data_IF_071173024955
#
_entry.id   IF_071173024955
#
_cell.length_a   1.000
_cell.length_b   1.000
_cell.length_c   1.000
_cell.angle_alpha   90.00
_cell.angle_beta   90.00
_cell.angle_gamma   90.00
#
_symmetry.space_group_name_H-M   'P 1'
#
loop_
_entity.id
_entity.type
_entity.pdbx_description
1 polymer ?
#
# COMPACT_ATOMS: atom_id res chain seq x y z
N UNK A 1 -32.27 35.63 -17.37
CA UNK A 1 -30.98 35.99 -15.97
C UNK A 1 -30.84 34.51 -15.50
N UNK A 2 -29.85 33.99 -14.96
CA UNK A 2 -29.41 32.80 -14.49
C UNK A 2 -29.23 32.87 -13.04
N UNK A 3 -29.07 31.87 -12.58
CA UNK A 3 -28.91 31.40 -10.86
C UNK A 3 -29.65 31.25 -9.72
N UNK A 4 -29.90 30.49 -9.14
CA UNK A 4 -30.75 29.87 -7.46
C UNK A 4 -29.83 28.86 -7.14
N UNK A 5 -28.97 28.75 -6.58
CA UNK A 5 -28.72 27.70 -5.76
C UNK A 5 -28.71 25.90 -5.49
N UNK A 6 -27.50 25.70 -6.02
CA UNK A 6 -27.32 24.00 -5.66
C UNK A 6 -27.27 24.26 -4.36
N UNK A 7 -28.41 24.07 -3.42
CA UNK A 7 -27.54 23.52 -1.87
C UNK A 7 -26.97 22.25 -1.75
N UNK A 8 -25.73 21.92 -2.16
CA UNK A 8 -24.85 21.07 -1.03
C UNK A 8 -25.61 20.86 -0.19
N UNK A 9 -25.98 19.69 -0.13
CA UNK A 9 -26.10 18.50 1.24
C UNK A 9 -25.28 17.96 1.56
N UNK A 10 -24.29 18.91 2.67
CA UNK A 10 -23.37 18.44 3.62
C UNK A 10 -24.35 17.36 4.60
N UNK A 11 -23.64 16.04 4.19
CA UNK A 11 -23.94 14.43 4.77
C UNK A 11 -23.92 15.31 6.43
N UNK A 12 -24.87 14.07 6.52
CA UNK A 12 -25.12 14.58 8.38
C UNK A 12 -24.43 13.95 9.12
N UNK A 13 -24.12 14.46 10.10
CA UNK A 13 -22.89 13.94 11.38
C UNK A 13 -23.24 12.21 11.18
N UNK A 14 -24.40 11.88 11.57
CA UNK A 14 -24.83 10.99 12.22
C UNK A 14 -24.53 9.26 10.76
N UNK A 15 -24.79 9.74 9.52
CA UNK A 15 -24.56 8.83 8.89
C UNK A 15 -23.03 7.86 8.67
N UNK A 16 -22.26 8.69 9.45
CA UNK A 16 -20.84 8.13 9.69
C UNK A 16 -20.58 7.72 10.73
N UNK A 17 -21.60 7.56 11.63
CA UNK A 17 -21.30 6.97 12.69
C UNK A 17 -21.76 5.13 12.82
N UNK A 18 -22.71 4.79 11.71
CA UNK A 18 -22.66 3.37 11.94
C UNK A 18 -22.15 2.50 10.49
N UNK A 19 -21.11 2.74 10.20
CA UNK A 19 -20.25 1.97 9.67
C UNK A 19 -19.25 1.07 10.94
N UNK A 20 -19.92 -0.14 10.54
CA UNK A 20 -19.32 -1.33 11.25
C UNK A 20 -17.93 -0.71 11.83
N UNK A 21 -17.55 -0.16 13.04
CA UNK A 21 -16.06 -0.14 13.22
C UNK A 21 -15.32 -1.84 12.76
N UNK A 22 -14.45 -1.12 11.50
CA UNK A 22 -13.92 -2.27 10.97
C UNK A 22 -11.97 -1.65 12.18
N UNK A 23 -11.29 -2.62 12.24
CA UNK A 23 -10.04 -2.21 12.50
C UNK A 23 -8.86 -2.02 11.31
N UNK A 24 -8.48 -1.20 11.36
CA UNK A 24 -7.81 -1.00 10.09
C UNK A 24 -6.96 -1.92 9.62
N UNK A 25 -6.25 -1.75 8.47
CA UNK A 25 -5.79 -2.64 7.80
C UNK A 25 -4.84 -2.20 6.53
N UNK A 26 -3.71 -3.04 6.29
CA UNK A 26 -3.04 -2.79 5.02
C UNK A 26 -4.01 -2.59 3.58
N UNK A 27 -3.60 -1.12 2.67
CA UNK A 27 -4.80 -1.15 1.58
C UNK A 27 -5.79 -0.27 2.15
N UNK A 28 -6.32 0.36 3.40
CA UNK A 28 -7.05 0.97 3.69
C UNK A 28 -6.46 2.42 3.50
N UNK A 29 -6.87 3.69 3.00
CA UNK A 29 -7.14 4.77 2.55
C UNK A 29 -7.19 5.71 3.64
N UNK A 30 -6.31 6.23 4.24
CA UNK A 30 -5.86 7.22 5.17
C UNK A 30 -5.85 8.31 4.98
N UNK A 31 -6.29 9.25 5.87
CA UNK A 31 -5.89 10.75 5.51
C UNK A 31 -4.85 11.18 7.31
N UNK A 32 -3.75 11.96 7.27
CA UNK A 32 -3.00 12.05 8.73
C UNK A 32 -4.04 13.76 8.56
N UNK A 33 -4.52 13.37 10.23
CA UNK A 33 -5.03 14.32 10.68
C UNK A 33 -4.87 14.82 11.71
N UNK A 34 -3.75 14.33 12.48
CA UNK A 34 -2.85 14.95 13.48
C UNK A 34 -1.53 14.06 13.95
N UNK A 35 -0.68 14.84 14.45
CA UNK A 35 0.55 13.85 14.53
C UNK A 35 1.12 13.93 16.06
N UNK A 36 -0.11 14.42 17.44
CA UNK A 36 0.34 14.15 18.56
C UNK A 36 1.09 12.53 18.62
N UNK A 37 0.62 11.22 18.47
CA UNK A 37 1.17 10.15 19.18
C UNK A 37 2.43 9.76 18.55
N UNK A 38 2.40 10.19 17.22
CA UNK A 38 3.95 10.03 16.45
C UNK A 38 4.87 10.14 16.86
N UNK A 39 5.85 9.45 16.21
CA UNK A 39 7.76 9.99 16.76
C UNK A 39 7.78 11.12 16.34
N UNK A 40 8.48 11.25 17.43
CA UNK A 40 9.18 12.98 17.52
C UNK A 40 9.44 13.11 15.87
N UNK A 41 10.14 12.37 15.74
CA UNK A 41 10.65 12.40 13.86
C UNK A 41 9.82 12.51 12.83
N UNK A 42 8.68 12.15 12.93
CA UNK A 42 7.54 12.10 12.07
C UNK A 42 7.02 13.31 12.31
N UNK A 43 7.08 14.10 13.70
CA UNK A 43 6.22 15.35 14.27
C UNK A 43 7.04 16.43 13.75
N UNK A 44 8.39 16.32 13.37
CA UNK A 44 8.98 17.49 12.73
C UNK A 44 8.49 17.76 11.58
N UNK A 45 7.88 16.93 10.43
CA UNK A 45 7.37 17.14 9.62
C UNK A 45 6.25 17.64 9.36
N UNK A 46 5.40 17.68 10.32
CA UNK A 46 3.92 18.23 10.59
C UNK A 46 3.03 19.05 9.55
N UNK A 47 3.81 19.84 9.26
CA UNK A 47 3.26 21.04 8.36
C UNK A 47 3.28 20.49 6.76
N UNK A 48 4.22 19.47 6.47
CA UNK A 48 4.12 18.84 5.35
C UNK A 48 2.82 17.15 5.06
N UNK A 49 3.14 16.71 6.10
CA UNK A 49 2.11 15.88 6.39
C UNK A 49 1.01 16.00 6.95
N UNK A 50 0.40 17.19 7.76
CA UNK A 50 -0.95 17.52 8.35
C UNK A 50 -2.04 17.26 6.70
N UNK A 51 -3.46 16.96 6.96
CA UNK A 51 -4.07 16.63 5.58
C UNK A 51 -3.98 15.83 4.49
N UNK A 52 -2.35 15.06 4.39
CA UNK A 52 -2.11 14.41 3.23
C UNK A 52 -2.90 13.50 3.16
N UNK A 53 -2.93 12.51 2.28
CA UNK A 53 -3.73 11.22 1.75
C UNK A 53 -3.09 10.85 1.37
N UNK A 54 -2.69 8.84 1.75
CA UNK A 54 -2.15 7.60 1.49
C UNK A 54 -2.95 6.47 1.74
N UNK A 55 -2.28 6.06 1.50
CA UNK A 55 -2.46 3.91 1.70
C UNK A 55 -1.75 3.25 2.50
N UNK A 56 -2.60 2.78 3.99
CA UNK A 56 -1.83 2.19 4.69
C UNK A 56 -0.82 0.93 4.42
N UNK A 57 0.75 0.97 3.96
CA UNK A 57 1.25 -0.16 3.44
C UNK A 57 1.26 -0.85 4.40
N UNK A 58 1.56 -1.11 5.75
CA UNK A 58 1.36 -1.92 6.84
C UNK A 58 0.63 -1.27 8.13
N UNK A 59 0.98 -2.28 9.04
CA UNK A 59 0.37 -1.76 10.89
C UNK A 59 1.97 -2.97 11.27
N UNK A 60 2.04 -1.79 12.00
CA UNK A 60 3.29 -2.27 12.92
C UNK A 60 3.20 -2.06 13.94
N UNK A 61 4.24 -3.10 15.26
CA UNK A 61 3.96 -2.88 17.07
C UNK A 61 2.55 -3.36 17.07
N UNK A 62 2.01 -4.03 16.34
CA UNK A 62 0.36 -4.67 17.16
C UNK A 62 -0.28 -3.83 16.25
N UNK A 63 -0.80 -3.33 15.76
CA UNK A 63 -1.36 -1.80 14.72
C UNK A 63 -1.21 -0.66 15.64
N UNK A 64 -0.21 -0.48 16.68
CA UNK A 64 -0.64 1.01 17.12
C UNK A 64 0.20 2.40 16.00
N UNK A 65 0.81 1.69 15.29
CA UNK A 65 1.38 2.06 14.10
C UNK A 65 1.20 2.17 12.56
N UNK A 66 0.89 2.65 12.05
CA UNK A 66 1.29 2.72 10.65
C UNK A 66 1.91 2.71 9.62
N UNK A 67 2.62 2.71 9.13
CA UNK A 67 3.25 3.04 7.58
C UNK A 67 2.68 3.26 6.23
N UNK A 68 2.16 4.59 6.65
CA UNK A 68 1.29 5.21 5.49
C UNK A 68 2.48 5.32 3.99
N UNK A 69 2.01 5.06 3.07
CA UNK A 69 2.15 5.50 1.35
C UNK A 69 1.43 6.52 1.19
N UNK A 70 2.08 8.02 0.98
CA UNK A 70 1.28 9.41 0.70
C UNK A 70 1.48 8.91 -1.39
N UNK A 71 0.11 9.83 -1.72
CA UNK A 71 0.10 9.66 -2.84
C UNK A 71 0.79 10.63 -3.65
N UNK A 72 0.56 11.62 -2.89
CA UNK A 72 1.90 12.90 -3.56
C UNK A 72 3.23 12.20 -4.44
N UNK A 73 3.59 12.67 -5.35
CA UNK A 73 4.65 13.10 -6.19
C UNK A 73 5.82 12.97 -5.03
N UNK A 74 6.76 12.09 -5.10
CA UNK A 74 8.18 11.94 -4.36
C UNK A 74 8.79 13.62 -4.25
N UNK A 75 8.71 14.42 -5.30
CA UNK A 75 9.55 15.26 -5.44
C UNK A 75 8.94 16.80 -4.87
N UNK A 76 8.13 16.22 -4.13
CA UNK A 76 6.72 17.24 -2.95
C UNK A 76 7.03 16.85 -1.70
N UNK A 77 8.03 15.83 -1.56
CA UNK A 77 8.78 15.58 -0.08
C UNK A 77 10.15 15.91 0.14
N UNK A 78 10.33 16.43 1.60
CA UNK A 78 11.93 16.87 1.63
C UNK A 78 12.40 15.12 1.71
N UNK A 79 13.53 15.04 0.66
CA UNK A 79 14.40 13.89 0.94
C UNK A 79 13.05 12.47 -0.47
N UNK A 80 12.40 12.94 -1.12
CA UNK A 80 11.64 12.06 -1.39
C UNK A 80 10.98 10.68 -0.66
N UNK A 81 10.96 11.14 0.38
CA UNK A 81 10.34 10.37 1.48
C UNK A 81 8.81 9.93 0.93
N UNK A 82 8.10 9.07 0.40
CA UNK A 82 6.83 8.90 0.13
C UNK A 82 5.94 7.72 1.70
N UNK A 83 7.14 7.37 2.35
CA UNK A 83 6.37 6.49 3.28
C UNK A 83 6.84 6.85 4.48
N UNK A 84 5.58 7.17 5.37
CA UNK A 84 6.15 7.62 6.64
C UNK A 84 5.36 6.48 8.13
N UNK A 85 5.74 6.89 9.07
CA UNK A 85 5.21 5.99 10.03
C UNK A 85 4.28 7.14 10.95
N UNK A 86 3.38 6.41 10.80
CA UNK A 86 2.47 7.27 11.63
C UNK A 86 1.79 6.44 12.80
N UNK A 87 1.38 7.39 13.67
CA UNK A 87 0.56 6.58 15.06
C UNK A 87 -1.01 6.30 14.68
N UNK A 88 -2.12 5.33 14.98
CA UNK A 88 -3.17 4.87 14.20
C UNK A 88 -4.04 5.60 14.54
N UNK A 89 -3.95 6.28 16.26
CA UNK A 89 -4.64 7.06 16.28
C UNK A 89 -4.56 8.64 15.57
N UNK A 90 -3.71 8.87 15.02
CA UNK A 90 -3.02 10.04 14.30
C UNK A 90 -3.99 10.53 12.85
N UNK A 91 -4.66 8.75 12.73
CA UNK A 91 -4.89 8.62 11.17
C UNK A 91 -6.19 8.82 10.99
N UNK A 92 -7.46 9.25 10.03
CA UNK A 92 -8.79 9.27 9.58
C UNK A 92 -8.83 7.95 8.96
N UNK A 93 -9.05 7.11 8.99
CA UNK A 93 -8.82 5.75 7.90
C UNK A 93 -10.70 5.73 7.36
N UNK A 94 -10.72 5.90 6.31
CA UNK A 94 -12.11 5.31 5.27
C UNK A 94 -12.65 4.58 5.06
N UNK A 95 -13.62 3.90 5.86
CA UNK A 95 -14.13 3.02 5.83
C UNK A 95 -14.99 2.79 4.12
N UNK A 96 -13.97 3.12 3.16
CA UNK A 96 -14.64 3.15 1.99
C UNK A 96 -14.01 1.88 1.54
N UNK A 97 -14.16 0.70 1.31
CA UNK A 97 -13.63 -0.56 0.42
C UNK A 97 -13.67 -0.07 -0.80
N UNK A 98 -11.85 0.60 -1.27
CA UNK A 98 -11.63 0.75 -2.56
C UNK A 98 -11.30 -0.53 -3.36
N UNK A 99 -11.47 -0.77 -4.44
CA UNK A 99 -11.01 -1.86 -5.55
C UNK A 99 -9.57 -1.64 -4.99
N UNK A 100 -9.37 -2.89 -4.66
CA UNK A 100 -7.77 -2.70 -4.41
C UNK A 100 -7.38 -3.03 -6.26
N UNK A 101 -6.21 -1.90 -6.25
CA UNK A 101 -5.62 -1.63 -7.08
C UNK A 101 -4.66 -3.67 -7.39
N UNK A 102 -4.75 -4.33 -8.55
CA UNK A 102 -4.97 -5.48 -8.73
C UNK A 102 -3.41 -6.16 -8.17
N UNK A 103 -3.21 -5.43 -6.96
CA UNK A 103 -1.99 -5.76 -6.42
C UNK A 103 -1.49 -7.38 -6.72
N UNK A 104 -0.41 -7.64 -7.90
CA UNK A 104 0.21 -8.30 -8.36
C UNK A 104 0.18 -9.34 -6.75
N UNK A 105 -0.69 -10.37 -7.19
CA UNK A 105 -0.79 -11.89 -5.91
C UNK A 105 0.41 -12.49 -5.59
N UNK A 106 1.59 -12.21 -6.34
CA UNK A 106 2.72 -12.44 -6.32
C UNK A 106 3.54 -11.60 -5.66
N UNK A 107 4.40 -12.32 -4.65
CA UNK A 107 5.43 -11.76 -4.22
C UNK A 107 6.25 -12.31 -5.01
N UNK A 108 8.17 -11.58 -4.91
CA UNK A 108 9.06 -12.14 -6.05
C UNK A 108 10.33 -12.59 -5.37
N UNK A 109 10.42 -14.04 -5.88
CA UNK A 109 11.28 -15.05 -5.88
C UNK A 109 12.49 -15.42 -6.31
N UNK A 110 13.84 -15.51 -5.75
CA UNK A 110 14.58 -15.69 -6.85
C UNK A 110 15.30 -16.82 -7.00
N UNK A 111 15.87 -17.38 -8.30
CA UNK A 111 16.48 -18.31 -8.41
C UNK A 111 17.75 -18.36 -8.80
N UNK A 112 19.42 -18.99 -8.24
CA UNK A 112 20.38 -18.70 -9.46
C UNK A 112 21.59 -18.14 -8.35
N UNK A 113 22.33 -17.51 -9.08
CA UNK A 113 23.02 -16.59 -7.77
C UNK A 113 23.88 -15.85 -8.92
N UNK A 114 24.48 -15.16 -8.08
CA UNK A 114 25.49 -13.62 -9.07
C UNK A 114 24.77 -13.27 -10.21
N UNK A 115 25.38 -13.03 -11.30
CA UNK A 115 24.92 -12.31 -12.05
C UNK A 115 23.40 -13.25 -13.54
N UNK A 116 23.40 -14.60 -13.11
CA UNK A 116 22.29 -15.12 -13.32
C UNK A 116 21.00 -15.23 -12.79
N UNK A 117 21.03 -14.38 -11.23
CA UNK A 117 19.95 -14.42 -10.71
C UNK A 117 18.66 -14.09 -11.67
N UNK A 118 17.87 -14.85 -11.60
CA UNK A 118 16.77 -14.52 -12.57
C UNK A 118 15.63 -14.47 -11.45
N UNK A 119 14.29 -13.87 -11.23
CA UNK A 119 13.01 -13.06 -10.21
C UNK A 119 12.05 -14.25 -11.29
N UNK A 120 11.12 -14.40 -10.11
CA UNK A 120 9.87 -15.14 -10.46
C UNK A 120 8.94 -14.80 -9.82
N UNK A 121 7.61 -14.78 -10.40
CA UNK A 121 6.31 -14.57 -10.06
C UNK A 121 6.60 -15.30 -8.69
N UNK A 122 6.04 -15.15 -7.53
CA UNK A 122 5.89 -16.64 -6.06
C UNK A 122 4.74 -16.47 -5.57
N UNK A 123 3.84 -17.50 -5.56
CA UNK A 123 2.91 -17.45 -4.18
C UNK A 123 3.07 -17.54 -3.14
N UNK A 124 2.72 -17.21 -2.00
CA UNK A 124 2.70 -17.29 -0.85
C UNK A 124 2.27 -18.75 -0.12
N UNK A 125 3.35 -18.82 0.31
CA UNK A 125 3.59 -20.10 0.87
C UNK A 125 4.19 -21.68 -0.08
N UNK A 126 4.27 -21.05 -0.63
CA UNK A 126 5.03 -22.32 -1.86
C UNK A 126 6.89 -22.19 -1.99
N UNK A 127 7.28 -22.75 -1.66
CA UNK A 127 8.72 -22.76 -2.81
C UNK A 127 9.20 -22.65 -3.77
N UNK A 128 8.00 -22.75 -5.06
CA UNK A 128 8.57 -22.05 -6.43
C UNK A 128 7.83 -21.43 -6.84
N UNK A 129 8.48 -20.78 -7.76
CA UNK A 129 7.63 -19.47 -9.02
C UNK A 129 6.58 -20.22 -9.59
N UNK A 130 5.57 -19.40 -10.11
CA UNK A 130 4.56 -19.95 -10.92
C UNK A 130 5.20 -20.81 -12.59
N UNK A 131 6.40 -20.61 -12.91
CA UNK A 131 7.31 -21.72 -14.04
C UNK A 131 7.57 -22.68 -13.04
N UNK A 132 7.03 -23.36 -11.91
CA UNK A 132 7.62 -24.49 -11.00
C UNK A 132 9.44 -24.07 -10.73
N UNK A 133 10.03 -23.56 -11.15
CA UNK A 133 11.11 -23.31 -10.43
C UNK A 133 11.43 -23.25 -8.94
N UNK A 134 12.41 -23.94 -8.47
CA UNK A 134 12.76 -23.54 -7.29
C UNK A 134 12.98 -22.12 -6.63
N UNK A 135 12.81 -21.64 -5.90
CA UNK A 135 12.82 -20.10 -5.51
C UNK A 135 13.04 -20.28 -4.16
N UNK A 136 14.03 -18.76 -3.83
CA UNK A 136 14.30 -18.08 -2.31
C UNK A 136 13.38 -16.71 -2.77
N UNK A 137 12.48 -17.04 -1.28
CA UNK A 137 11.52 -15.61 -1.47
C UNK A 137 12.32 -15.03 -0.88
N UNK A 138 12.05 -13.11 -1.90
CA UNK A 138 12.66 -12.55 -1.14
C UNK A 138 11.47 -11.90 0.06
N UNK A 139 11.76 -11.60 1.02
CA UNK A 139 11.27 -10.89 2.46
C UNK A 139 11.92 -9.39 2.89
N UNK A 140 10.96 -8.69 3.06
CA UNK A 140 11.78 -7.43 3.84
C UNK A 140 10.67 -7.32 5.13
N UNK A 141 10.87 -8.85 6.10
CA UNK A 141 10.98 -8.84 7.54
C UNK A 141 9.69 -9.74 7.16
N UNK A 142 8.38 -9.66 7.52
CA UNK A 142 7.38 -10.84 6.95
C UNK A 142 6.79 -10.73 5.75
N UNK A 143 7.13 -9.66 5.03
CA UNK A 143 6.25 -9.39 3.69
C UNK A 143 7.10 -9.25 2.13
N UNK A 144 6.44 -9.85 1.41
CA UNK A 144 7.43 -10.17 -0.09
C UNK A 144 7.81 -8.91 -1.02
N UNK A 145 8.03 -8.36 -1.64
CA UNK A 145 8.07 -7.30 -2.60
C UNK A 145 6.81 -7.87 -3.98
N UNK A 146 5.71 -7.16 -4.53
CA UNK A 146 5.42 -7.78 -5.21
C UNK A 146 6.34 -7.78 -6.89
N UNK A 147 5.93 -9.03 -7.43
CA UNK A 147 6.07 -8.98 -8.21
C UNK A 147 5.84 -8.05 -9.65
N UNK A 148 7.27 -7.68 -10.40
CA UNK A 148 7.27 -6.43 -10.87
C UNK A 148 7.71 -6.71 -12.93
N UNK A 149 7.09 -7.23 -13.93
CA UNK A 149 7.00 -8.05 -15.20
C UNK A 149 8.23 -7.22 -16.11
N UNK A 150 8.47 -5.64 -15.08
CA UNK A 150 9.14 -4.39 -16.07
C UNK A 150 10.60 -4.47 -15.73
N UNK A 151 10.62 -5.40 -14.86
CA UNK A 151 12.41 -5.88 -13.96
C UNK A 151 12.99 -6.03 -15.02
N UNK A 152 14.62 -5.81 -14.91
CA UNK A 152 15.30 -6.99 -15.51
C UNK A 152 15.53 -8.52 -14.98
N UNK A 153 16.06 -9.27 -15.85
CA UNK A 153 16.47 -10.44 -15.47
C UNK A 153 15.10 -11.38 -14.75
N UNK A 154 13.94 -11.13 -15.32
CA UNK A 154 12.60 -11.94 -15.27
C UNK A 154 12.49 -13.21 -15.58
N UNK A 155 11.75 -13.75 -14.95
CA UNK A 155 11.56 -15.26 -15.96
C UNK A 155 9.91 -14.56 -16.91
N UNK A 156 9.98 -15.10 -18.05
CA UNK A 156 9.39 -14.86 -19.12
C UNK A 156 7.79 -15.79 -18.49
N UNK A 157 8.47 -17.01 -18.33
CA UNK A 157 6.89 -17.83 -17.98
C UNK A 157 5.77 -17.47 -17.15
N UNK A 158 7.15 -16.96 -15.88
CA UNK A 158 6.12 -16.23 -14.90
C UNK A 158 5.51 -14.98 -15.05
N UNK A 159 5.56 -14.34 -16.02
CA UNK A 159 4.87 -13.00 -16.67
C UNK A 159 4.06 -13.64 -17.27
N UNK A 160 3.89 -14.35 -18.24
CA UNK A 160 3.12 -14.39 -18.86
C UNK A 160 1.82 -15.22 -18.54
N UNK A 161 2.07 -15.99 -17.03
CA UNK A 161 1.05 -16.77 -16.28
C UNK A 161 0.76 -15.47 -15.36
N UNK A 162 1.55 -14.98 -14.62
CA UNK A 162 1.01 -13.86 -14.21
C UNK A 162 -0.26 -12.90 -14.53
N UNK A 163 0.44 -12.19 -15.86
CA UNK A 163 -0.49 -11.43 -16.92
C UNK A 163 -1.42 -11.79 -17.31
N UNK A 164 -1.72 -13.37 -17.55
CA UNK A 164 -2.92 -14.28 -17.43
C UNK A 164 -4.27 -14.42 -16.74
N UNK A 165 -3.63 -14.30 -15.75
CA UNK A 165 -4.48 -14.50 -14.26
C UNK A 165 -5.16 -13.01 -13.65
N UNK A 166 -4.51 -11.98 -14.19
CA UNK A 166 -5.21 -10.28 -14.16
C UNK A 166 -5.91 -9.74 -14.68
N UNK A 167 -6.24 -10.80 -16.52
CA UNK A 167 -6.88 -10.56 -17.13
C UNK A 167 -8.76 -11.33 -16.99
N UNK A 168 -8.67 -11.92 -15.52
CA UNK A 168 -9.71 -12.70 -15.61
C UNK A 168 -10.87 -12.25 -14.79
N UNK A 169 -10.60 -11.37 -14.33
CA UNK A 169 -11.77 -10.40 -12.94
C UNK A 169 -12.39 -9.26 -14.16
#
# INVERSE_FOLDING_TARGET
MARAEQLKTRPSPDAVHRARWRPPRAGDRAVIVQLLHSHARTRAYASWLLGRHGTIVRLLRGGAFALIELDDEPSRFLGGARRWHVYLDDLLVDAVEHPREDHNPYGVGLSGAGRGVVRHAWPSGRREGLCGAMVRPVLVGSWSPPFLSTLENVCSICVHIAESDGTGS
#
